data_IF_073121085115
#
_entry.id   IF_073121085115
#
_cell.length_a   1.000
_cell.length_b   1.000
_cell.length_c   1.000
_cell.angle_alpha   90.00
_cell.angle_beta   90.00
_cell.angle_gamma   90.00
#
_symmetry.space_group_name_H-M   'P 1'
#
loop_
_entity.id
_entity.type
_entity.pdbx_description
1 polymer ?
#
# COMPACT_ATOMS: atom_id res chain seq x y z
N UNK A 1 4.47 70.42 62.90
CA UNK A 1 6.05 70.26 61.47
C UNK A 1 5.51 69.19 61.29
N UNK A 2 4.75 68.05 61.87
CA UNK A 2 3.92 66.55 60.74
C UNK A 2 3.17 66.61 59.13
N UNK A 3 2.50 68.10 59.12
CA UNK A 3 2.00 68.01 58.26
C UNK A 3 2.45 68.77 56.52
N UNK A 4 3.85 69.20 56.88
CA UNK A 4 4.51 69.63 55.45
C UNK A 4 5.60 68.21 55.19
N UNK A 5 5.87 67.31 55.83
CA UNK A 5 6.14 65.97 55.67
C UNK A 5 5.86 65.17 54.34
N UNK A 6 4.21 65.16 54.78
CA UNK A 6 3.72 64.33 53.85
C UNK A 6 3.09 64.29 52.54
N UNK A 7 3.05 66.22 52.40
CA UNK A 7 2.83 67.08 51.24
C UNK A 7 4.02 66.80 49.99
N UNK A 8 5.58 66.50 50.47
CA UNK A 8 6.41 66.29 49.66
C UNK A 8 6.84 64.64 48.87
N UNK A 9 6.24 63.77 49.96
CA UNK A 9 6.69 62.27 50.04
C UNK A 9 4.86 62.16 48.99
N UNK A 10 4.12 62.97 49.09
CA UNK A 10 2.69 62.14 48.07
C UNK A 10 2.98 63.04 46.60
N UNK A 11 3.67 63.95 46.61
CA UNK A 11 3.81 65.26 45.54
C UNK A 11 5.34 64.36 44.91
N UNK A 12 6.20 63.42 45.28
CA UNK A 12 7.20 62.76 44.67
C UNK A 12 6.84 61.75 44.31
N UNK A 13 5.67 60.80 45.02
CA UNK A 13 5.25 59.34 44.54
C UNK A 13 4.18 59.57 43.26
N UNK A 14 3.81 61.08 43.21
CA UNK A 14 2.63 61.03 41.81
C UNK A 14 3.81 61.19 41.00
N UNK A 15 4.41 62.04 40.41
CA UNK A 15 5.44 62.31 40.00
C UNK A 15 6.17 61.25 39.54
N UNK A 16 6.99 60.78 40.19
CA UNK A 16 7.44 59.05 39.72
C UNK A 16 6.75 58.12 39.04
N UNK A 17 5.39 58.42 39.75
CA UNK A 17 4.17 56.80 39.31
C UNK A 17 3.99 57.44 38.28
N UNK A 18 3.78 58.58 37.76
CA UNK A 18 3.01 59.16 36.42
C UNK A 18 3.60 59.02 35.08
N UNK A 19 5.23 59.59 35.46
CA UNK A 19 6.37 59.12 34.02
C UNK A 19 6.27 57.99 33.95
N UNK A 20 6.55 57.05 35.06
CA UNK A 20 6.47 55.66 34.69
C UNK A 20 5.79 54.64 34.23
N UNK A 21 4.51 55.26 34.51
CA UNK A 21 2.88 54.49 34.14
C UNK A 21 3.04 55.06 32.15
N UNK A 22 3.08 56.27 32.11
CA UNK A 22 3.63 56.97 30.69
C UNK A 22 4.42 56.18 29.89
N UNK A 23 5.69 55.56 30.11
CA UNK A 23 6.75 55.15 29.55
C UNK A 23 6.34 53.34 28.89
N UNK A 24 5.79 52.54 29.40
CA UNK A 24 4.81 51.49 29.31
C UNK A 24 4.14 51.21 28.00
N UNK A 25 3.71 52.19 27.65
CA UNK A 25 2.81 53.05 26.52
C UNK A 25 4.20 53.65 25.44
N UNK A 26 5.28 53.73 25.71
CA UNK A 26 6.16 54.18 24.66
C UNK A 26 6.65 53.27 23.64
N UNK A 27 5.63 53.10 22.18
CA UNK A 27 6.62 52.44 21.02
C UNK A 27 7.06 53.14 20.29
N UNK A 28 8.86 52.69 20.17
CA UNK A 28 9.94 53.45 19.61
C UNK A 28 9.29 52.80 18.01
N UNK A 29 9.76 53.36 17.16
CA UNK A 29 9.83 53.14 15.98
C UNK A 29 11.00 53.88 15.06
N UNK A 30 11.35 53.14 14.21
CA UNK A 30 12.37 53.82 13.23
C UNK A 30 12.47 54.59 12.64
N UNK A 31 12.97 55.74 12.43
CA UNK A 31 12.67 57.17 11.70
C UNK A 31 13.09 56.51 10.61
N UNK A 32 12.73 56.33 9.80
CA UNK A 32 12.92 57.00 7.86
C UNK A 32 13.22 58.08 7.14
N UNK A 33 14.41 57.48 6.56
CA UNK A 33 14.76 58.80 5.70
C UNK A 33 14.41 58.51 3.94
N UNK A 34 13.67 59.28 3.92
CA UNK A 34 13.21 59.80 2.39
C UNK A 34 13.99 59.98 1.24
N UNK A 35 14.63 59.77 0.63
CA UNK A 35 15.50 59.62 -0.47
C UNK A 35 14.63 59.76 -1.91
N UNK A 36 14.46 61.39 -2.04
CA UNK A 36 13.16 61.64 -3.38
C UNK A 36 14.32 61.59 -4.88
N UNK A 37 14.65 59.90 -5.27
CA UNK A 37 15.81 60.19 -6.52
C UNK A 37 14.76 59.22 -7.24
N UNK A 38 14.63 59.84 -8.54
CA UNK A 38 13.63 58.97 -9.09
C UNK A 38 13.98 57.82 -9.99
N UNK A 39 15.45 57.78 -10.24
CA UNK A 39 16.21 56.26 -10.94
C UNK A 39 16.02 55.32 -9.83
N UNK A 40 16.46 55.41 -8.32
CA UNK A 40 16.31 55.02 -7.26
C UNK A 40 15.16 53.84 -6.58
N UNK A 41 14.28 55.30 -6.62
CA UNK A 41 13.18 54.47 -6.63
C UNK A 41 12.50 53.63 -7.87
N UNK A 42 12.73 53.67 -9.18
CA UNK A 42 12.17 53.24 -10.09
C UNK A 42 12.96 51.48 -9.62
N UNK A 43 14.11 51.11 -9.56
CA UNK A 43 15.01 50.43 -9.45
C UNK A 43 14.15 49.84 -8.28
N UNK A 44 13.78 50.42 -7.03
CA UNK A 44 13.52 49.71 -5.50
C UNK A 44 12.07 48.90 -6.36
N UNK A 45 11.31 50.11 -7.04
CA UNK A 45 9.77 49.65 -7.36
C UNK A 45 10.01 48.29 -8.45
N UNK A 46 10.82 48.19 -9.37
CA UNK A 46 10.90 47.21 -10.38
C UNK A 46 11.51 45.82 -9.20
N UNK A 47 12.73 45.80 -8.52
CA UNK A 47 12.88 45.27 -7.52
C UNK A 47 11.39 44.52 -6.61
N UNK A 48 10.46 45.37 -6.29
CA UNK A 48 9.58 45.01 -5.22
C UNK A 48 8.49 44.01 -6.26
N UNK A 49 8.26 44.77 -7.68
CA UNK A 49 7.98 43.88 -8.21
C UNK A 49 8.16 42.35 -9.11
N UNK A 50 9.29 42.42 -9.09
CA UNK A 50 9.73 40.97 -9.41
C UNK A 50 10.00 40.25 -8.25
N UNK A 51 10.17 40.47 -7.11
CA UNK A 51 9.60 40.21 -5.98
C UNK A 51 8.51 39.08 -6.02
N UNK A 52 7.93 40.12 -6.04
CA UNK A 52 6.26 40.21 -5.63
C UNK A 52 5.69 39.05 -6.45
N UNK A 53 5.88 38.88 -7.58
CA UNK A 53 5.79 38.30 -8.99
C UNK A 53 6.42 36.44 -9.25
N UNK A 54 7.12 36.74 -8.26
CA UNK A 54 7.80 35.25 -7.78
C UNK A 54 7.42 34.96 -6.83
N UNK A 55 6.59 35.55 -5.41
CA UNK A 55 6.32 35.12 -4.89
C UNK A 55 4.76 34.67 -5.18
N UNK A 56 3.84 35.45 -5.81
CA UNK A 56 2.86 34.66 -6.80
C UNK A 56 3.12 33.82 -7.85
N UNK A 57 4.01 33.63 -8.69
CA UNK A 57 3.92 33.24 -9.73
C UNK A 57 4.49 31.76 -9.12
N UNK A 58 5.43 31.48 -8.28
CA UNK A 58 6.01 30.25 -8.04
C UNK A 58 5.37 29.59 -6.77
N UNK A 59 5.48 30.37 -5.65
CA UNK A 59 5.22 29.90 -4.43
C UNK A 59 3.74 29.24 -4.25
N UNK A 60 2.60 30.63 -5.02
CA UNK A 60 0.98 30.24 -4.78
C UNK A 60 0.62 29.66 -5.68
N UNK A 61 1.14 29.85 -7.40
CA UNK A 61 0.64 29.53 -8.74
C UNK A 61 1.01 27.87 -8.78
N UNK A 62 2.72 27.86 -8.60
CA UNK A 62 3.02 26.45 -8.88
C UNK A 62 3.15 25.58 -7.66
N UNK A 63 3.75 26.18 -6.30
CA UNK A 63 3.91 25.04 -5.65
C UNK A 63 2.50 25.16 -4.38
N UNK A 64 1.54 26.19 -5.03
CA UNK A 64 0.36 25.60 -4.21
C UNK A 64 0.74 26.25 -2.55
N UNK A 65 1.29 27.00 -2.56
CA UNK A 65 1.65 27.52 -0.45
C UNK A 65 0.57 27.79 0.23
N UNK A 66 -0.61 28.11 -0.88
CA UNK A 66 -1.38 28.02 0.43
C UNK A 66 -2.68 27.30 0.83
N UNK A 67 -1.98 26.00 0.09
CA UNK A 67 -2.84 24.50 0.57
C UNK A 67 -1.88 23.99 1.62
N UNK A 68 -2.70 23.60 2.63
CA UNK A 68 -1.70 22.56 3.37
C UNK A 68 -2.27 21.19 3.07
N UNK A 69 -1.38 20.29 3.34
CA UNK A 69 -1.25 18.73 3.18
C UNK A 69 -1.55 17.95 4.12
N UNK A 70 -2.35 17.19 4.09
CA UNK A 70 -2.06 15.73 4.45
C UNK A 70 -1.66 14.24 4.25
N UNK A 71 -0.53 13.49 4.85
CA UNK A 71 -0.11 12.56 3.81
C UNK A 71 -0.38 11.02 4.81
N UNK A 72 -1.12 11.41 6.27
CA UNK A 72 -1.55 10.50 6.71
C UNK A 72 -2.63 9.92 6.49
N UNK A 73 -2.70 9.29 5.53
CA UNK A 73 -3.75 8.39 4.95
C UNK A 73 -4.19 7.28 5.48
N UNK A 74 -5.33 7.35 6.01
CA UNK A 74 -6.04 5.79 7.21
C UNK A 74 -6.87 5.12 5.83
N UNK A 75 -6.42 4.20 5.52
CA UNK A 75 -6.79 3.52 4.29
C UNK A 75 -7.33 2.04 4.99
N UNK A 76 -8.32 1.33 4.56
CA UNK A 76 -8.49 -0.08 4.43
C UNK A 76 -8.83 -0.89 3.18
N UNK A 77 -8.43 -1.95 2.70
CA UNK A 77 -8.86 -3.14 1.65
C UNK A 77 -9.50 -4.13 2.12
N UNK A 78 -10.32 -4.05 0.75
CA UNK A 78 -11.40 -5.73 0.86
C UNK A 78 -11.36 -6.35 -0.33
N UNK A 79 -10.43 -7.21 -0.09
CA UNK A 79 -10.73 -8.27 -1.71
C UNK A 79 -11.55 -9.23 -1.40
N UNK A 80 -12.29 -9.23 -3.07
CA UNK A 80 -12.71 -11.03 -3.20
C UNK A 80 -12.57 -11.44 -4.27
N UNK A 81 -12.08 -12.25 -4.25
CA UNK A 81 -12.10 -12.96 -5.98
C UNK A 81 -13.28 -13.86 -6.20
N UNK A 82 -13.23 -13.82 -7.80
CA UNK A 82 -14.24 -14.91 -8.68
C UNK A 82 -13.73 -15.67 -9.51
N UNK A 83 -13.91 -16.84 -9.56
CA UNK A 83 -13.02 -17.60 -10.85
C UNK A 83 -13.58 -19.17 -10.36
N UNK A 84 -13.48 -20.25 -11.47
CA UNK A 84 -13.72 -21.50 -11.36
C UNK A 84 -13.24 -22.09 -12.01
N UNK A 85 -11.90 -22.85 -11.57
CA UNK A 85 -10.93 -24.10 -12.28
C UNK A 85 -11.43 -25.04 -12.39
N UNK A 86 -11.02 -25.92 -13.41
CA UNK A 86 -11.44 -27.75 -13.46
C UNK A 86 -9.77 -28.27 -13.53
N UNK A 87 -9.43 -29.14 -12.66
CA UNK A 87 -8.43 -29.46 -12.92
C UNK A 87 -8.13 -30.90 -12.74
N UNK A 88 -7.36 -32.35 -13.78
CA UNK A 88 -8.00 -33.30 -13.83
C UNK A 88 -6.40 -33.53 -13.75
N UNK A 89 -5.74 -34.71 -12.87
CA UNK A 89 -4.59 -35.00 -12.26
C UNK A 89 -4.99 -36.82 -11.86
N UNK A 90 -3.68 -37.51 -12.00
CA UNK A 90 -3.97 -38.92 -11.83
C UNK A 90 -4.07 -39.42 -10.22
N UNK A 91 -3.96 -38.11 -9.66
CA UNK A 91 -4.03 -38.33 -8.14
C UNK A 91 -5.31 -38.09 -8.04
N UNK A 92 -5.69 -37.02 -7.69
CA UNK A 92 -7.07 -36.82 -7.86
C UNK A 92 -8.32 -36.82 -8.83
N UNK A 93 -7.90 -37.15 -10.11
CA UNK A 93 -8.88 -36.88 -10.74
C UNK A 93 -9.49 -35.18 -10.99
N UNK A 94 -10.45 -35.59 -11.50
CA UNK A 94 -11.43 -34.19 -12.26
C UNK A 94 -12.04 -33.43 -10.38
N UNK A 95 -11.35 -32.72 -10.53
CA UNK A 95 -11.90 -31.22 -9.02
C UNK A 95 -11.97 -30.03 -9.57
N UNK A 96 -12.89 -29.89 -8.93
CA UNK A 96 -13.33 -28.57 -9.67
C UNK A 96 -12.34 -26.79 -8.17
N UNK A 97 -12.20 -26.20 -8.52
CA UNK A 97 -11.68 -25.29 -7.79
C UNK A 97 -12.49 -23.88 -7.52
N UNK A 98 -12.56 -23.07 -6.32
CA UNK A 98 -13.28 -21.97 -6.13
C UNK A 98 -12.28 -21.39 -5.29
N UNK A 99 -13.25 -20.13 -5.23
CA UNK A 99 -11.97 -18.86 -4.28
C UNK A 99 -11.75 -19.22 -3.39
N UNK A 100 -12.62 -20.51 -2.07
CA UNK A 100 -11.97 -20.89 -1.37
C UNK A 100 -10.85 -22.07 -1.22
N UNK A 101 -10.72 -22.75 -2.03
CA UNK A 101 -9.26 -23.37 -2.32
C UNK A 101 -8.24 -22.30 -2.48
N UNK A 102 -8.55 -21.71 -3.70
CA UNK A 102 -7.11 -20.87 -4.29
C UNK A 102 -6.58 -20.16 -3.51
N UNK A 103 -7.19 -18.99 -2.89
CA UNK A 103 -7.26 -17.86 -2.31
C UNK A 103 -6.97 -17.96 -0.82
N UNK A 104 -4.98 -17.61 -0.70
CA UNK A 104 -4.89 -17.09 0.50
C UNK A 104 -4.60 -16.28 0.97
N UNK A 105 -4.44 -15.77 2.31
CA UNK A 105 -5.68 -15.76 3.15
C UNK A 105 -6.68 -15.73 2.67
N UNK A 106 -8.27 -16.36 3.09
CA UNK A 106 -9.36 -16.56 2.29
C UNK A 106 -10.17 -15.19 3.04
N UNK A 107 -9.38 -14.39 4.12
CA UNK A 107 -10.11 -12.94 4.55
C UNK A 107 -10.41 -12.03 3.69
N UNK A 108 -9.63 -11.70 2.84
CA UNK A 108 -9.70 -10.87 1.68
C UNK A 108 -9.08 -9.68 2.10
N UNK A 109 -7.94 -9.38 2.41
CA UNK A 109 -6.92 -8.51 3.04
C UNK A 109 -6.33 -7.68 1.79
N UNK A 110 -5.07 -6.50 2.15
CA UNK A 110 -4.20 -6.22 1.51
C UNK A 110 -3.15 -6.78 0.53
N UNK A 111 -3.39 -8.25 1.25
CA UNK A 111 -2.02 -8.95 0.78
C UNK A 111 -3.28 -10.56 0.17
N UNK A 112 -2.76 -10.84 -0.82
CA UNK A 112 -3.29 -12.11 -1.23
C UNK A 112 -2.80 -12.97 -2.14
N UNK A 113 -2.64 -14.56 -2.10
CA UNK A 113 -2.18 -15.39 -2.61
C UNK A 113 -2.95 -16.04 -3.47
N UNK A 114 -2.80 -16.29 -5.00
CA UNK A 114 -3.71 -17.05 -5.94
C UNK A 114 -3.37 -18.06 -6.42
N UNK A 115 -3.53 -19.53 -5.84
CA UNK A 115 -2.87 -20.31 -6.20
C UNK A 115 -3.05 -20.70 -8.07
N UNK A 116 -2.03 -21.00 -8.72
CA UNK A 116 -2.17 -21.16 -9.93
C UNK A 116 -1.79 -22.76 -10.39
N UNK A 117 -0.43 -23.31 -9.38
CA UNK A 117 -0.46 -24.34 -9.83
C UNK A 117 -0.12 -25.15 -8.13
N UNK A 118 -0.11 -26.54 -8.25
CA UNK A 118 0.34 -27.37 -7.16
C UNK A 118 0.95 -28.48 -7.58
N UNK A 119 1.75 -29.05 -6.33
CA UNK A 119 1.99 -30.46 -6.56
C UNK A 119 1.32 -31.09 -5.14
N UNK A 120 0.55 -32.37 -5.36
CA UNK A 120 -0.57 -32.70 -4.40
C UNK A 120 0.67 -34.35 -4.19
N UNK A 121 0.56 -34.85 -2.92
CA UNK A 121 0.97 -35.62 -2.01
C UNK A 121 -0.24 -36.60 -1.61
N UNK A 122 -1.20 -37.11 -1.92
CA UNK A 122 -2.27 -37.87 -1.74
C UNK A 122 -1.90 -39.13 -0.39
N UNK A 123 -3.15 -39.26 0.58
CA UNK A 123 -3.07 -40.21 1.44
C UNK A 123 -1.79 -40.46 2.49
N UNK A 124 -1.62 -38.91 2.92
CA UNK A 124 -0.27 -38.66 3.75
C UNK A 124 -0.90 -39.21 5.22
N UNK A 125 -0.50 -40.33 6.18
CA UNK A 125 -0.26 -40.53 7.21
C UNK A 125 1.01 -40.41 8.26
N UNK A 126 0.76 -40.52 9.63
CA UNK A 126 1.94 -40.42 10.50
C UNK A 126 2.61 -41.54 10.63
N UNK A 127 3.92 -41.77 10.13
CA UNK A 127 4.43 -43.20 10.00
C UNK A 127 6.15 -42.87 9.90
N UNK A 128 6.89 -44.36 9.07
CA UNK A 128 7.66 -44.31 8.89
C UNK A 128 8.46 -44.29 7.37
N UNK A 129 9.05 -43.56 6.84
CA UNK A 129 9.09 -43.43 5.69
C UNK A 129 10.50 -43.11 5.28
N UNK A 130 10.87 -43.43 3.77
CA UNK A 130 12.33 -43.16 3.35
C UNK A 130 12.58 -41.86 3.06
N UNK A 131 13.42 -41.45 3.25
CA UNK A 131 13.67 -39.92 3.23
C UNK A 131 13.52 -39.42 1.67
N UNK A 132 13.42 -38.65 1.06
CA UNK A 132 13.63 -38.06 -0.60
C UNK A 132 14.93 -37.40 -0.78
N UNK A 133 15.80 -37.79 -1.55
CA UNK A 133 17.49 -37.59 -1.69
C UNK A 133 17.41 -35.99 -2.83
N UNK A 134 17.88 -34.89 -2.17
CA UNK A 134 18.03 -33.91 -3.28
C UNK A 134 19.31 -33.92 -3.38
N UNK A 135 19.44 -33.83 -5.20
CA UNK A 135 20.61 -33.83 -5.65
C UNK A 135 22.09 -34.16 -5.09
N UNK A 136 22.77 -35.22 -4.96
CA UNK A 136 24.54 -35.44 -4.75
C UNK A 136 25.11 -35.05 -3.82
N UNK A 137 23.97 -34.38 -2.40
CA UNK A 137 24.76 -33.66 -1.57
C UNK A 137 24.58 -34.07 -0.10
N UNK A 138 25.51 -34.96 0.77
CA UNK A 138 25.65 -36.08 1.68
C UNK A 138 24.55 -35.27 2.80
N UNK A 139 23.73 -34.15 2.83
CA UNK A 139 23.28 -33.94 4.12
C UNK A 139 21.57 -34.13 3.70
N UNK A 140 20.79 -34.67 4.38
CA UNK A 140 19.83 -35.05 4.41
C UNK A 140 18.96 -34.14 5.33
N UNK A 141 18.09 -33.07 4.32
CA UNK A 141 17.25 -32.29 4.93
C UNK A 141 16.23 -32.82 5.56
N UNK A 142 16.02 -32.86 7.06
CA UNK A 142 15.17 -33.99 7.47
C UNK A 142 13.83 -33.13 7.56
N UNK A 143 12.99 -33.79 6.56
CA UNK A 143 11.62 -33.28 6.46
C UNK A 143 10.72 -33.98 7.51
N UNK A 144 11.53 -34.63 8.76
CA UNK A 144 10.99 -35.06 9.67
C UNK A 144 11.78 -36.27 10.87
N UNK A 145 11.69 -36.63 11.63
CA UNK A 145 12.22 -36.95 12.95
C UNK A 145 13.64 -38.44 12.47
N UNK A 146 14.54 -38.33 11.96
CA UNK A 146 15.37 -39.44 11.66
C UNK A 146 15.39 -40.87 13.04
N UNK A 147 15.18 -41.91 12.09
CA UNK A 147 15.17 -43.08 13.19
C UNK A 147 16.47 -43.99 13.44
N UNK A 148 17.17 -42.99 12.41
CA UNK A 148 18.87 -43.95 12.79
C UNK A 148 18.71 -45.31 11.78
N UNK A 149 18.05 -45.98 11.32
CA UNK A 149 17.54 -46.89 10.27
C UNK A 149 17.75 -46.41 8.50
N UNK A 150 18.53 -47.21 7.66
CA UNK A 150 18.59 -46.91 6.67
C UNK A 150 17.50 -47.95 5.61
N UNK A 151 16.66 -47.45 4.58
CA UNK A 151 15.44 -47.96 3.98
C UNK A 151 16.22 -48.30 2.56
N UNK A 152 16.56 -49.35 1.81
CA UNK A 152 17.06 -49.31 0.58
C UNK A 152 16.16 -49.78 -0.46
N UNK A 153 15.54 -49.01 -1.29
CA UNK A 153 14.23 -49.11 -2.36
C UNK A 153 14.75 -50.71 -3.16
N UNK A 154 15.87 -50.44 -3.70
CA UNK A 154 16.13 -51.31 -4.73
C UNK A 154 17.46 -52.06 -4.37
N UNK A 155 18.21 -53.27 -4.69
CA UNK A 155 19.43 -53.95 -3.87
C UNK A 155 20.41 -53.00 -4.51
N UNK A 156 20.20 -52.41 -5.80
CA UNK A 156 21.42 -51.96 -6.00
C UNK A 156 21.35 -50.39 -6.50
N UNK A 157 20.17 -49.68 -5.18
CA UNK A 157 20.22 -48.55 -4.67
C UNK A 157 21.01 -48.17 -3.75
N UNK A 158 21.38 -46.55 -3.76
CA UNK A 158 22.43 -45.98 -2.89
C UNK A 158 21.02 -46.06 -1.74
N UNK A 159 20.89 -46.79 -0.35
CA UNK A 159 19.80 -46.65 0.57
C UNK A 159 19.63 -44.86 1.25
N UNK A 160 18.73 -44.67 1.50
CA UNK A 160 18.22 -43.78 1.95
C UNK A 160 18.09 -43.50 3.89
N UNK A 161 17.97 -42.56 4.40
CA UNK A 161 17.44 -42.73 5.74
C UNK A 161 15.97 -43.18 6.09
N UNK A 162 15.80 -43.50 7.02
CA UNK A 162 14.19 -43.52 7.67
C UNK A 162 14.10 -42.29 8.85
N UNK A 163 12.90 -41.58 8.42
CA UNK A 163 12.32 -40.46 8.93
C UNK A 163 11.10 -41.08 9.42
N UNK A 164 10.73 -40.85 10.78
CA UNK A 164 9.64 -40.43 11.54
C UNK A 164 8.30 -39.30 11.00
N UNK A 165 7.43 -38.91 10.59
CA UNK A 165 7.02 -38.08 9.71
C UNK A 165 5.61 -37.88 8.79
N UNK A 166 5.23 -36.88 8.17
CA UNK A 166 3.96 -37.39 7.16
C UNK A 166 4.41 -38.10 5.83
N UNK A 167 3.97 -39.26 5.90
CA UNK A 167 4.70 -40.34 4.84
C UNK A 167 3.30 -40.96 4.03
N UNK A 168 3.55 -40.78 2.66
CA UNK A 168 4.93 -40.39 2.04
C UNK A 168 5.07 -38.85 2.13
N UNK A 169 6.66 -38.68 2.09
CA UNK A 169 6.71 -37.04 1.91
C UNK A 169 6.82 -36.59 0.30
N UNK A 170 6.82 -35.18 0.58
CA UNK A 170 6.12 -33.98 -0.61
C UNK A 170 6.96 -34.26 -1.89
N UNK A 171 6.41 -34.13 -2.76
CA UNK A 171 6.87 -34.23 -4.13
C UNK A 171 7.20 -33.24 -4.47
N UNK A 172 9.36 -32.77 -4.27
CA UNK A 172 9.96 -31.68 -4.75
C UNK A 172 10.57 -31.40 -5.99
N UNK A 173 9.57 -32.06 -7.11
CA UNK A 173 9.81 -31.51 -8.76
C UNK A 173 9.60 -29.89 -8.69
N UNK A 174 10.02 -29.27 -9.68
CA UNK A 174 9.48 -28.29 -10.16
C UNK A 174 8.27 -28.81 -11.08
N UNK A 175 7.24 -27.56 -11.03
CA UNK A 175 5.88 -27.96 -11.73
C UNK A 175 6.57 -27.60 -13.17
N UNK A 176 6.31 -28.12 -14.48
CA UNK A 176 6.42 -27.93 -15.83
C UNK A 176 5.51 -27.35 -16.45
N UNK A 177 4.12 -27.48 -16.11
CA UNK A 177 2.86 -26.63 -16.33
C UNK A 177 1.77 -25.94 -15.62
N UNK A 178 1.23 -25.14 -15.55
CA UNK A 178 -0.18 -24.66 -14.81
C UNK A 178 -1.34 -25.85 -14.65
N UNK A 179 -1.59 -25.95 -13.45
CA UNK A 179 -2.40 -26.87 -12.91
C UNK A 179 -4.36 -25.82 -13.50
N UNK A 180 -4.09 -24.60 -12.82
CA UNK A 180 -5.40 -23.94 -13.06
C UNK A 180 -5.11 -22.74 -14.42
N UNK A 181 -5.54 -23.51 -15.83
CA UNK A 181 -5.11 -23.28 -16.86
C UNK A 181 -6.48 -21.88 -16.85
N UNK A 182 -7.57 -21.79 -16.26
CA UNK A 182 -8.47 -20.79 -16.17
C UNK A 182 -8.07 -19.02 -15.41
N UNK A 183 -7.22 -19.39 -14.51
CA UNK A 183 -6.53 -18.31 -13.16
C UNK A 183 -6.42 -17.28 -13.96
N UNK A 184 -5.83 -17.25 -15.59
CA UNK A 184 -5.76 -15.83 -16.17
C UNK A 184 -7.59 -15.41 -16.25
N UNK A 185 -8.10 -16.14 -16.22
CA UNK A 185 -9.49 -15.07 -16.52
C UNK A 185 -10.17 -14.53 -15.40
N UNK A 186 -9.32 -15.32 -13.93
CA UNK A 186 -10.20 -14.61 -12.91
C UNK A 186 -10.34 -13.18 -12.53
N UNK A 187 -11.17 -13.07 -11.62
CA UNK A 187 -11.36 -11.41 -11.26
C UNK A 187 -10.99 -10.79 -9.66
N UNK A 188 -10.49 -10.15 -9.61
CA UNK A 188 -10.60 -9.59 -8.41
C UNK A 188 -11.39 -8.39 -8.09
N UNK A 189 -12.10 -8.65 -7.01
CA UNK A 189 -12.39 -6.93 -6.76
C UNK A 189 -12.07 -6.86 -5.73
N UNK A 190 -11.58 -5.13 -5.58
CA UNK A 190 -10.87 -4.67 -5.12
C UNK A 190 -11.87 -3.37 -4.41
N UNK A 191 -12.83 -3.21 -3.15
CA UNK A 191 -12.80 -2.09 -2.69
C UNK A 191 -11.97 -1.55 -1.07
N UNK A 192 -11.55 -0.28 -1.92
CA UNK A 192 -10.97 0.69 -0.50
C UNK A 192 -11.25 1.95 -0.68
N UNK A 193 -11.28 1.97 0.87
CA UNK A 193 -11.76 3.34 1.56
C UNK A 193 -10.48 4.16 2.31
N UNK A 194 -10.75 5.36 2.16
CA UNK A 194 -9.45 6.22 2.73
C UNK A 194 -10.29 7.25 3.55
N UNK A 195 -9.25 7.31 4.24
CA UNK A 195 -9.67 8.79 5.54
C UNK A 195 -8.40 9.33 5.74
N UNK A 196 -8.66 10.67 5.54
CA UNK A 196 -7.94 11.55 5.49
C UNK A 196 -7.85 13.02 6.72
N UNK A 197 -7.77 12.31 8.09
CA UNK A 197 -8.59 12.76 9.54
C UNK A 197 -8.01 13.92 8.85
N UNK A 198 -7.20 14.85 8.86
CA UNK A 198 -6.95 16.51 9.38
C UNK A 198 -8.17 17.41 8.33
N UNK A 199 -8.30 16.99 7.19
CA UNK A 199 -9.84 17.54 6.81
C UNK A 199 -10.98 16.52 6.58
N UNK A 200 -10.97 15.54 7.38
CA UNK A 200 -12.19 15.24 7.78
C UNK A 200 -12.94 14.67 6.43
N UNK A 201 -12.37 14.01 5.63
CA UNK A 201 -12.37 13.56 4.57
C UNK A 201 -12.05 12.16 4.23
N UNK A 202 -12.78 11.43 3.35
CA UNK A 202 -13.64 9.84 3.45
C UNK A 202 -13.87 9.66 1.87
N UNK A 203 -13.46 8.98 1.56
CA UNK A 203 -14.30 8.48 -0.04
C UNK A 203 -13.67 7.06 -0.01
N UNK A 204 -14.61 6.15 -1.01
CA UNK A 204 -14.27 4.82 -1.71
C UNK A 204 -13.98 4.82 -3.05
N UNK A 205 -13.66 3.64 -3.99
CA UNK A 205 -12.96 3.58 -5.13
C UNK A 205 -14.01 3.14 -5.86
N UNK A 206 -15.47 3.00 -5.12
CA UNK A 206 -16.40 1.87 -6.13
C UNK A 206 -17.23 3.31 -6.01
N UNK A 207 -17.01 3.61 -7.68
CA UNK A 207 -18.41 4.46 -8.01
C UNK A 207 -19.55 4.83 -7.64
N UNK A 208 -20.11 5.53 -7.07
CA UNK A 208 -21.45 6.28 -6.55
C UNK A 208 -22.26 6.18 -7.62
N UNK A 209 -23.02 5.02 -7.88
CA UNK A 209 -24.22 5.00 -9.52
C UNK A 209 -25.63 4.84 -9.08
N UNK A 210 -26.62 5.01 -9.53
CA UNK A 210 -27.95 4.73 -9.78
C UNK A 210 -27.74 3.18 -10.64
N UNK A 211 -27.18 2.58 -11.29
CA UNK A 211 -27.12 1.56 -12.23
C UNK A 211 -26.65 0.23 -11.05
N UNK A 212 -27.59 -0.14 -10.55
CA UNK A 212 -27.06 -1.57 -10.32
C UNK A 212 -26.30 -2.55 -11.04
N UNK A 213 -26.54 -2.77 -11.96
CA UNK A 213 -25.90 -3.61 -12.67
C UNK A 213 -24.54 -2.89 -13.33
N UNK A 214 -24.14 -1.51 -12.77
CA UNK A 214 -23.12 -1.56 -13.59
C UNK A 214 -21.56 -2.75 -12.34
N UNK A 215 -21.56 -3.06 -11.69
CA UNK A 215 -20.37 -3.79 -11.10
C UNK A 215 -20.98 -5.04 -11.17
N UNK A 216 -21.84 -5.57 -12.41
CA UNK A 216 -21.97 -7.02 -13.04
C UNK A 216 -20.94 -6.88 -14.37
N UNK A 217 -21.08 -5.65 -14.97
CA UNK A 217 -20.85 -5.16 -16.35
C UNK A 217 -19.53 -5.15 -16.43
N UNK A 218 -19.49 -4.07 -15.39
CA UNK A 218 -18.32 -3.71 -16.01
C UNK A 218 -16.76 -3.90 -15.27
N UNK A 219 -15.68 -3.84 -16.27
CA UNK A 219 -14.69 -4.41 -16.39
C UNK A 219 -13.48 -3.17 -16.34
N UNK A 220 -12.07 -3.36 -15.38
CA UNK A 220 -11.30 -2.07 -15.27
C UNK A 220 -10.66 -1.79 -16.48
N UNK A 221 -10.94 -0.50 -17.05
CA UNK A 221 -9.88 -0.17 -17.74
C UNK A 221 -9.64 1.28 -17.57
N UNK A 222 -8.41 1.56 -18.09
CA UNK A 222 -7.70 3.39 -18.07
C UNK A 222 -8.35 3.90 -18.50
N UNK A 223 -8.97 3.99 -19.57
CA UNK A 223 -9.62 5.04 -20.76
C UNK A 223 -11.05 4.51 -20.15
N UNK A 224 -11.61 3.51 -20.96
CA UNK A 224 -13.36 3.34 -21.16
C UNK A 224 -13.94 3.01 -19.32
N UNK A 225 -13.20 2.29 -18.31
CA UNK A 225 -14.37 2.34 -17.30
C UNK A 225 -13.03 2.54 -15.64
N UNK A 226 -12.48 3.58 -15.58
CA UNK A 226 -11.35 3.86 -14.69
C UNK A 226 -11.58 3.89 -13.38
N UNK A 227 -13.20 3.61 -13.01
CA UNK A 227 -13.69 3.94 -11.87
C UNK A 227 -14.23 2.05 -11.51
N UNK A 228 -14.15 1.46 -12.28
CA UNK A 228 -14.32 -0.08 -12.16
C UNK A 228 -13.23 -0.56 -11.19
N UNK A 229 -13.89 -1.48 -10.43
CA UNK A 229 -13.61 -2.09 -8.97
C UNK A 229 -12.78 -3.84 -9.38
N UNK A 230 -13.17 -3.95 -10.42
CA UNK A 230 -13.41 -5.47 -10.57
C UNK A 230 -12.12 -5.64 -11.52
N UNK A 231 -11.01 -5.97 -11.26
CA UNK A 231 -9.79 -6.14 -12.72
C UNK A 231 -10.04 -8.17 -12.54
N UNK A 232 -9.63 -7.85 -14.04
CA UNK A 232 -9.04 -9.09 -14.27
C UNK A 232 -7.30 -9.55 -14.31
N UNK A 233 -7.17 -10.90 -13.64
CA UNK A 233 -5.79 -11.09 -13.29
C UNK A 233 -4.90 -11.45 -14.68
N UNK A 234 -5.18 -11.42 -15.58
CA UNK A 234 -4.64 -11.31 -16.95
C UNK A 234 -4.26 -9.98 -17.15
N UNK A 235 -5.18 -9.11 -17.25
CA UNK A 235 -4.80 -7.68 -18.04
C UNK A 235 -4.04 -6.64 -16.65
N UNK A 236 -4.21 -7.82 -15.50
CA UNK A 236 -3.23 -6.71 -14.63
C UNK A 236 -1.40 -7.08 -14.98
N UNK A 237 -1.79 -8.38 -15.05
CA UNK A 237 -0.20 -8.59 -15.34
C UNK A 237 0.11 -7.83 -16.93
N UNK A 238 -0.40 -8.23 -17.50
CA UNK A 238 -0.51 -7.87 -19.14
C UNK A 238 -0.09 -5.80 -18.43
N UNK A 239 -0.59 -5.27 -17.87
CA UNK A 239 -0.20 -4.11 -17.07
C UNK A 239 1.00 -3.58 -16.69
N UNK A 240 1.37 -4.68 -15.91
CA UNK A 240 2.40 -4.55 -15.45
C UNK A 240 3.96 -5.14 -16.32
N UNK A 241 3.49 -5.29 -17.71
CA UNK A 241 4.75 -5.51 -18.68
C UNK A 241 4.88 -7.44 -19.02
N UNK A 242 4.52 -8.19 -17.99
CA UNK A 242 4.12 -9.33 -18.37
C UNK A 242 3.33 -10.02 -18.63
N UNK A 243 3.46 -11.58 -19.20
CA UNK A 243 2.39 -12.60 -19.47
C UNK A 243 1.89 -13.26 -18.36
N UNK A 244 0.98 -13.91 -18.16
CA UNK A 244 0.80 -14.46 -17.16
C UNK A 244 0.78 -15.69 -16.89
N UNK A 245 1.49 -16.04 -18.07
CA UNK A 245 1.95 -17.67 -18.17
C UNK A 245 3.43 -17.24 -18.21
N UNK A 246 4.09 -16.69 -17.56
CA UNK A 246 5.49 -16.26 -17.19
C UNK A 246 5.55 -16.53 -15.57
N UNK A 247 4.33 -16.56 -14.57
CA UNK A 247 3.84 -16.59 -13.52
C UNK A 247 2.85 -17.88 -12.86
N UNK A 248 2.11 -18.13 -13.65
CA UNK A 248 1.40 -19.20 -13.49
C UNK A 248 1.95 -20.38 -13.34
N UNK A 249 3.07 -21.11 -13.76
CA UNK A 249 4.25 -22.15 -13.24
C UNK A 249 4.79 -22.10 -12.03
N UNK A 250 5.60 -21.09 -11.38
CA UNK A 250 6.48 -21.07 -10.82
C UNK A 250 6.05 -19.88 -9.70
N UNK A 251 5.18 -18.68 -9.80
CA UNK A 251 4.54 -18.03 -9.10
C UNK A 251 5.26 -16.80 -9.30
N UNK A 252 4.96 -15.51 -8.87
CA UNK A 252 4.99 -14.31 -8.92
C UNK A 252 4.64 -12.99 -7.99
N UNK A 253 4.92 -12.22 -8.04
CA UNK A 253 5.13 -11.03 -7.25
C UNK A 253 4.54 -9.81 -7.71
N UNK A 254 3.23 -9.36 -7.92
CA UNK A 254 2.16 -8.26 -8.07
C UNK A 254 2.43 -7.21 -7.56
N UNK A 255 2.67 -5.89 -7.33
CA UNK A 255 1.99 -5.10 -6.51
C UNK A 255 0.67 -4.18 -7.20
N UNK A 256 -0.10 -3.76 -6.85
CA UNK A 256 -1.21 -3.09 -7.08
C UNK A 256 -1.22 -1.57 -6.19
N UNK A 257 -0.80 -0.68 -6.97
CA UNK A 257 -0.30 0.80 -6.06
C UNK A 257 -2.05 1.64 -6.48
N UNK A 258 -2.47 1.89 -5.44
CA UNK A 258 -3.43 3.06 -5.53
C UNK A 258 -3.30 4.07 -4.91
N UNK A 259 -3.36 5.15 -5.70
CA UNK A 259 -2.58 6.43 -5.55
C UNK A 259 -3.88 7.26 -5.52
N UNK A 260 -3.88 8.37 -4.12
CA UNK A 260 -5.06 8.91 -4.04
C UNK A 260 -4.60 10.46 -3.89
N UNK A 261 -4.08 11.25 -4.95
CA UNK A 261 -3.67 12.10 -4.86
C UNK A 261 -5.12 13.39 -5.21
N UNK A 262 -5.11 14.14 -4.17
CA UNK A 262 -6.57 14.74 -4.38
C UNK A 262 -6.19 16.29 -3.72
N UNK A 263 -6.90 17.48 -4.32
CA UNK A 263 -7.20 18.89 -4.34
C UNK A 263 -8.09 19.64 -4.12
N UNK A 264 -8.58 19.09 -2.75
CA UNK A 264 -10.20 19.12 -2.23
C UNK A 264 -10.60 20.65 -2.68
N UNK A 265 -9.67 22.09 -2.89
CA UNK A 265 -10.70 22.74 -3.79
C UNK A 265 -11.03 22.89 -4.46
N UNK A 266 -10.92 21.44 -5.63
CA UNK A 266 -11.82 20.98 -6.72
C UNK A 266 -13.01 20.49 -6.41
N UNK A 267 -13.34 20.32 -5.42
CA UNK A 267 -13.95 19.28 -5.04
C UNK A 267 -14.05 17.88 -4.72
N UNK A 268 -15.44 16.91 -4.17
CA UNK A 268 -15.38 15.53 -3.94
C UNK A 268 -15.24 15.07 -5.11
N UNK A 269 -15.77 14.92 -6.29
CA UNK A 269 -16.29 14.41 -7.21
C UNK A 269 -14.89 14.20 -7.77
N UNK A 270 -13.69 15.20 -7.90
CA UNK A 270 -12.07 15.38 -8.91
C UNK A 270 -11.10 14.33 -8.11
N UNK A 271 -11.67 14.19 -6.54
CA UNK A 271 -10.69 12.64 -6.10
C UNK A 271 -10.88 11.68 -6.27
N UNK A 272 -10.22 11.30 -7.69
CA UNK A 272 -10.45 9.62 -7.77
C UNK A 272 -8.99 8.93 -8.08
N UNK A 273 -9.43 7.34 -7.50
CA UNK A 273 -7.96 7.13 -7.53
C UNK A 273 -7.65 6.42 -8.91
N UNK A 274 -6.07 6.30 -9.15
CA UNK A 274 -5.54 6.01 -9.82
C UNK A 274 -4.64 4.53 -9.47
N UNK A 275 -4.68 3.63 -10.49
CA UNK A 275 -4.09 2.21 -10.46
C UNK A 275 -3.01 2.43 -11.48
N UNK A 276 -1.79 1.44 -10.75
CA UNK A 276 -0.25 1.17 -11.37
C UNK A 276 0.00 -0.56 -10.68
N UNK A 277 0.39 -0.79 -11.34
CA UNK A 277 0.98 -2.35 -11.71
C UNK A 277 2.35 -2.73 -11.92
N UNK A 278 2.97 -3.17 -10.76
CA UNK A 278 4.20 -3.49 -11.19
C UNK A 278 4.61 -5.03 -10.23
N UNK A 279 6.12 -5.59 -11.07
CA UNK A 279 6.12 -6.86 -10.62
C UNK A 279 7.40 -6.26 -9.54
N UNK A 280 6.99 -7.05 -8.42
CA UNK A 280 7.62 -7.05 -6.94
C UNK A 280 8.82 -7.89 -7.19
N UNK A 281 9.12 -9.00 -7.88
CA UNK A 281 9.96 -10.24 -7.89
C UNK A 281 11.11 -10.33 -9.07
N UNK A 282 12.36 -10.44 -8.61
CA UNK A 282 12.95 -10.81 -10.20
C UNK A 282 12.47 -11.94 -10.61
N UNK A 283 12.59 -12.41 -11.38
CA UNK A 283 12.21 -13.91 -12.55
C UNK A 283 12.74 -15.13 -12.21
N UNK A 284 13.38 -14.83 -11.04
CA UNK A 284 13.95 -15.87 -10.10
C UNK A 284 13.50 -16.52 -8.88
N UNK A 285 12.77 -15.87 -8.41
CA UNK A 285 12.31 -15.73 -7.50
C UNK A 285 10.59 -16.88 -7.36
N UNK A 286 10.92 -17.89 -6.67
CA UNK A 286 9.88 -19.31 -6.88
C UNK A 286 8.73 -18.45 -6.03
N UNK A 287 7.68 -18.30 -5.92
CA UNK A 287 6.70 -18.00 -5.14
C UNK A 287 5.92 -19.25 -5.07
N UNK A 288 6.00 -20.10 -3.18
CA UNK A 288 5.07 -21.19 -3.29
C UNK A 288 5.17 -21.03 -1.47
N UNK A 289 3.90 -21.74 -1.54
CA UNK A 289 3.35 -22.13 -0.16
C UNK A 289 2.89 -23.82 0.02
N UNK A 290 2.68 -24.12 1.34
CA UNK A 290 2.16 -25.03 1.90
C UNK A 290 1.01 -25.23 2.69
N UNK A 291 -0.03 -25.72 1.60
CA UNK A 291 -1.44 -25.85 2.25
C UNK A 291 -1.98 -27.43 2.61
N UNK A 292 -1.70 -27.57 4.15
CA UNK A 292 -2.07 -29.49 4.36
C UNK A 292 -4.04 -29.09 4.43
N UNK A 293 -4.50 -30.15 4.02
CA UNK A 293 -5.74 -30.61 3.87
C UNK A 293 -6.32 -31.67 4.65
N UNK A 294 -5.71 -31.45 6.31
CA UNK A 294 -5.82 -32.79 6.93
C UNK A 294 -7.43 -33.12 6.55
N UNK A 295 -8.22 -33.11 6.35
CA UNK A 295 -9.56 -33.97 6.18
C UNK A 295 -9.60 -34.81 5.02
N UNK A 296 -8.69 -34.28 3.84
CA UNK A 296 -8.52 -35.04 2.59
C UNK A 296 -7.05 -35.84 2.71
N UNK A 297 -6.34 -36.13 4.05
CA UNK A 297 -5.07 -36.34 4.24
C UNK A 297 -4.14 -36.16 2.98
N UNK A 298 -3.97 -35.53 3.09
CA UNK A 298 -3.38 -35.01 1.73
C UNK A 298 -2.38 -33.13 1.58
N UNK A 299 -1.57 -33.15 1.13
CA UNK A 299 -0.71 -31.90 1.28
C UNK A 299 -0.54 -31.15 -0.23
N UNK A 300 -0.83 -30.22 0.23
CA UNK A 300 -0.38 -29.69 -1.53
C UNK A 300 0.84 -28.59 -1.26
N UNK A 301 1.83 -28.70 -2.06
CA UNK A 301 2.92 -27.35 -2.29
C UNK A 301 1.98 -26.75 -3.46
N UNK A 302 1.97 -25.47 -3.40
CA UNK A 302 1.26 -24.41 -4.07
C UNK A 302 1.92 -23.82 -4.32
N UNK A 303 1.79 -23.39 -5.74
CA UNK A 303 2.90 -22.22 -6.31
C UNK A 303 1.87 -21.28 -7.38
N UNK A 304 1.86 -19.81 -7.21
CA UNK A 304 0.64 -18.88 -7.27
C UNK A 304 1.77 -17.18 -7.41
N UNK A 305 0.51 -16.40 -8.04
CA UNK A 305 1.02 -15.06 -7.97
C UNK A 305 0.21 -14.24 -6.66
N UNK A 306 1.57 -14.00 -5.94
CA UNK A 306 1.24 -13.01 -4.73
C UNK A 306 0.92 -11.79 -5.06
N UNK A 307 -0.26 -11.08 -4.88
CA UNK A 307 -0.76 -9.65 -5.03
C UNK A 307 -0.48 -8.52 -3.98
N UNK A 308 0.28 -7.76 -3.89
CA UNK A 308 0.22 -6.98 -2.42
C UNK A 308 -0.67 -5.21 -3.40
N UNK A 309 -1.46 -4.93 -2.21
CA UNK A 309 -2.17 -3.93 -2.57
C UNK A 309 -1.76 -2.85 -1.73
N UNK A 310 -1.15 -1.81 -2.40
CA UNK A 310 -0.44 -0.59 -2.03
C UNK A 310 -1.34 0.45 -2.12
N UNK A 311 -1.51 1.46 -0.62
CA UNK A 311 -2.83 2.30 -0.60
C UNK A 311 -1.69 3.83 -0.81
N UNK A 312 -1.79 4.62 -1.45
CA UNK A 312 -0.68 5.97 -1.34
C UNK A 312 -1.70 7.01 -1.16
N UNK A 313 -1.37 8.22 -0.44
CA UNK A 313 -2.63 9.20 -0.53
C UNK A 313 -1.44 10.54 0.04
N UNK A 314 -2.39 11.62 -0.65
CA UNK A 314 -1.68 12.98 -0.84
C UNK A 314 -3.10 13.84 -1.32
N UNK A 315 -3.46 14.36 0.41
CA UNK A 315 -4.73 15.24 -0.19
C UNK A 315 -4.02 16.77 0.16
N UNK A 316 -4.51 17.84 -0.59
CA UNK A 316 -4.27 19.62 -0.55
C UNK A 316 -5.73 19.92 -0.56
N UNK A 317 -5.57 21.18 0.63
CA UNK A 317 -6.63 21.65 0.27
C UNK A 317 -6.55 23.27 1.16
N UNK A 318 -8.03 24.03 1.20
CA UNK A 318 -7.85 24.90 2.54
C UNK A 318 -8.02 24.54 4.07
N UNK A 319 -6.77 24.52 5.06
CA UNK A 319 -7.31 24.52 5.93
C UNK A 319 -9.03 24.96 6.84
N UNK A 320 -9.32 24.13 7.31
CA UNK A 320 -10.75 24.14 8.24
C UNK A 320 -10.25 24.66 9.99
N UNK A 321 -8.96 24.84 9.72
CA UNK A 321 -8.51 25.73 11.24
C UNK A 321 -8.00 26.63 10.97
N UNK A 322 -8.67 27.61 11.81
CA UNK A 322 -7.65 29.11 12.03
C UNK A 322 -6.30 29.13 12.63
N UNK A 323 -6.02 28.13 13.44
CA UNK A 323 -4.78 27.92 14.29
C UNK A 323 -3.35 27.51 13.18
N UNK A 324 -3.41 26.97 12.28
CA UNK A 324 -2.79 26.48 11.26
C UNK A 324 -1.85 27.51 10.43
N UNK A 325 -2.75 28.59 10.56
CA UNK A 325 -1.96 30.06 9.87
C UNK A 325 -0.54 30.52 10.56
N UNK A 326 -0.34 30.73 11.58
CA UNK A 326 0.36 31.01 12.29
C UNK A 326 1.83 29.98 12.86
N UNK A 327 1.77 29.18 11.73
CA UNK A 327 2.96 28.19 12.27
C UNK A 327 3.48 28.45 10.69
N UNK A 328 3.28 28.73 9.59
CA UNK A 328 3.99 28.96 8.16
C UNK A 328 4.23 30.17 8.13
N UNK A 329 4.23 30.86 8.98
CA UNK A 329 4.79 32.58 8.90
C UNK A 329 6.09 32.91 10.17
N UNK A 330 6.54 31.70 10.37
CA UNK A 330 8.05 31.61 10.79
C UNK A 330 9.33 31.22 9.52
N UNK A 331 9.42 31.93 8.65
CA UNK A 331 10.63 31.40 7.87
C UNK A 331 11.05 33.25 7.97
#
# INVERSE_FOLDING_TARGET
>A
QAATQNKYIFFLTHVLCTGWFLSIFDYKTEKFVVARNKKVGVLYRLIQLTVLGYIIGWVFINKKGYQETDESIQSAVITKLKGVSLTNTSESGVLVWGPEDFVVPPQGEDVLFIVTNFLETPNQTQGHCAEVRFHRSLCCLSAGIKSGRCIKTDPNSTGTCEIYGWCPIERHFKPKQPLLKNAENFTIYIKNFIQFPKFKFSKSNVLETSDEFYLKRCRYDEEVHPYCPIFRLGDITQRAGYKFQDMDTLGGCISIMIDWICDLDKGYDHCNPRYFFTRLDTSANVVDGVIHSIDRRRSLIVYGVRFNIMVHGKVSGQSVNPEGHLQNLNL
#
